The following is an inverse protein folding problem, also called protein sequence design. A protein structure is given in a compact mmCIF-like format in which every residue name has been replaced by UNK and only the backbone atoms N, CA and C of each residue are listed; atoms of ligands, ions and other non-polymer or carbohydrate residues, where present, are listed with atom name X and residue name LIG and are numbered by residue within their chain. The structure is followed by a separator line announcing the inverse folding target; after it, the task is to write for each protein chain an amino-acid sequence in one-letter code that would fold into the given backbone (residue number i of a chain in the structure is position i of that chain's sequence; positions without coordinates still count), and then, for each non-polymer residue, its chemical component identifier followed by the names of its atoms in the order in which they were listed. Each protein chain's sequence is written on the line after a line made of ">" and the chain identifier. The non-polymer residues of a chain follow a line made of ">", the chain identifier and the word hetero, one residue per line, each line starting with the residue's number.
data_IF_087184052499
#
_entry.id   IF_087184052499
#
_cell.length_a   1.000
_cell.length_b   1.000
_cell.length_c   1.000
_cell.angle_alpha   90.00
_cell.angle_beta   90.00
_cell.angle_gamma   90.00
#
_symmetry.space_group_name_H-M   'P 1'
#
loop_
_entity.id
_entity.type
_entity.pdbx_description
1 polymer ?
#
# COMPACT_ATOMS: atom_id res chain seq x y z
N UNK A 1 10.59 9.41 4.42
CA UNK A 1 10.34 9.89 3.02
C UNK A 1 9.10 9.64 1.93
N UNK A 2 8.99 8.02 2.33
CA UNK A 2 7.69 7.67 1.96
C UNK A 2 7.27 6.49 3.23
N UNK A 3 5.49 6.35 3.30
CA UNK A 3 5.02 5.82 4.10
C UNK A 3 4.55 4.58 3.80
N UNK A 4 4.28 4.05 4.74
CA UNK A 4 3.26 2.52 3.75
C UNK A 4 2.45 2.06 5.16
N UNK A 5 1.21 2.05 4.95
CA UNK A 5 0.30 1.72 5.74
C UNK A 5 0.08 -0.36 5.54
N UNK A 6 0.04 -1.26 6.52
CA UNK A 6 0.44 -2.66 6.19
C UNK A 6 -1.10 -2.42 7.39
N UNK A 7 -2.31 -3.50 6.39
CA UNK A 7 -3.77 -3.62 6.82
C UNK A 7 -3.32 -4.93 6.87
N UNK A 8 -3.94 -5.81 8.32
CA UNK A 8 -4.21 -7.47 8.16
C UNK A 8 -4.65 -7.56 9.70
N UNK A 9 -5.60 -8.59 9.39
CA UNK A 9 -5.97 -8.66 11.32
C UNK A 9 -5.36 -9.89 11.51
N UNK A 10 -4.13 -10.26 10.91
CA UNK A 10 -3.54 -11.33 11.29
C UNK A 10 -1.99 -10.63 11.89
N UNK A 11 -1.68 -10.56 13.02
CA UNK A 11 -0.52 -9.82 13.97
C UNK A 11 0.80 -10.82 13.20
N UNK A 12 0.64 -11.87 13.00
CA UNK A 12 2.13 -12.54 12.26
C UNK A 12 2.32 -11.86 10.99
N UNK A 13 1.30 -11.73 10.01
CA UNK A 13 1.32 -11.09 8.81
C UNK A 13 1.82 -9.89 8.57
N UNK A 14 1.24 -8.74 9.60
CA UNK A 14 1.09 -7.51 10.01
C UNK A 14 3.31 -7.33 10.35
N UNK A 15 3.15 -7.99 11.27
CA UNK A 15 4.69 -7.56 12.11
C UNK A 15 5.86 -8.31 11.02
N UNK A 16 5.35 -9.51 9.93
CA UNK A 16 6.30 -10.23 9.27
C UNK A 16 6.75 -9.43 8.53
N UNK A 17 5.56 -8.75 7.79
CA UNK A 17 5.49 -7.64 5.93
C UNK A 17 6.77 -6.60 7.12
N UNK A 18 6.47 -6.03 7.99
CA UNK A 18 7.04 -4.88 8.34
C UNK A 18 8.38 -5.08 8.58
N UNK A 19 9.34 -6.57 8.94
CA UNK A 19 10.15 -6.91 9.66
C UNK A 19 10.84 -7.31 8.25
N UNK A 20 10.41 -7.90 7.51
CA UNK A 20 10.93 -8.91 6.57
C UNK A 20 11.63 -8.33 5.18
N UNK A 21 10.70 -7.16 4.88
CA UNK A 21 11.02 -6.09 3.98
C UNK A 21 11.67 -4.70 4.40
N UNK A 22 13.34 -4.80 3.98
CA UNK A 22 14.29 -3.59 3.90
C UNK A 22 13.55 -2.25 3.62
N UNK A 23 12.77 -1.69 4.06
CA UNK A 23 11.77 -0.52 3.59
C UNK A 23 12.84 0.43 3.78
N UNK A 24 13.49 0.61 4.78
CA UNK A 24 14.74 1.86 4.52
C UNK A 24 15.29 1.73 3.25
N UNK A 25 15.98 0.23 2.70
CA UNK A 25 16.05 0.53 0.77
C UNK A 25 15.27 0.78 0.12
N UNK A 26 14.37 0.86 0.00
CA UNK A 26 12.66 1.59 -0.90
C UNK A 26 12.29 3.10 -0.09
N UNK A 27 13.37 3.76 0.36
CA UNK A 27 12.76 5.04 0.82
C UNK A 27 11.66 5.39 1.62
N UNK A 28 11.44 4.00 2.08
CA UNK A 28 10.03 4.07 3.53
C UNK A 28 10.55 4.42 4.46
N UNK A 29 10.23 5.98 5.16
CA UNK A 29 10.95 6.12 6.72
C UNK A 29 9.99 5.61 7.16
N UNK A 30 8.61 5.20 7.10
CA UNK A 30 7.93 5.09 8.26
C UNK A 30 6.47 4.15 7.86
N UNK A 31 6.50 2.53 8.58
CA UNK A 31 5.59 2.15 8.61
C UNK A 31 4.67 2.03 9.59
N UNK A 32 3.28 2.08 9.14
CA UNK A 32 2.44 1.73 10.24
C UNK A 32 1.81 0.93 9.96
N UNK A 33 1.10 0.12 11.00
CA UNK A 33 0.58 -1.12 10.81
C UNK A 33 -1.17 -1.01 11.38
N UNK A 34 -2.45 -2.10 11.04
CA UNK A 34 -3.15 -1.72 11.52
C UNK A 34 -4.29 -2.83 11.06
N UNK A 35 -4.95 -3.35 12.29
CA UNK A 35 -5.38 -4.76 12.81
C UNK A 35 -6.85 -4.86 11.63
N UNK A 36 -7.59 -3.65 11.21
CA UNK A 36 -8.62 -3.55 11.04
C UNK A 36 -8.88 -2.96 9.99
N UNK A 37 -9.95 -2.11 8.99
CA UNK A 37 -10.45 -1.40 8.14
C UNK A 37 -9.97 -0.01 8.44
N UNK A 38 -11.24 0.27 10.03
CA UNK A 38 -11.19 1.13 10.41
C UNK A 38 -9.98 2.04 11.15
N UNK A 39 -9.28 1.03 11.54
CA UNK A 39 -7.71 1.68 11.99
C UNK A 39 -6.76 1.77 10.79
N UNK A 40 -7.17 1.25 9.73
CA UNK A 40 -6.40 1.37 8.78
C UNK A 40 -6.47 3.02 7.90
N UNK A 41 -7.94 3.20 8.16
CA UNK A 41 -8.56 4.16 7.43
C UNK A 41 -8.19 5.38 7.98
N UNK A 42 -8.16 5.41 9.38
CA UNK A 42 -7.44 6.57 10.66
C UNK A 42 -6.27 6.91 9.97
N UNK A 43 -5.11 5.80 9.71
CA UNK A 43 -4.11 5.96 9.53
C UNK A 43 -3.82 6.44 8.50
N UNK A 44 -4.32 6.08 7.01
CA UNK A 44 -4.36 6.44 5.88
C UNK A 44 -4.45 8.34 5.75
N UNK A 45 -5.64 8.74 6.30
CA UNK A 45 -6.56 9.79 6.13
C UNK A 45 -5.13 10.77 7.30
N UNK A 46 -4.77 10.50 8.40
CA UNK A 46 -4.27 11.49 9.07
C UNK A 46 -2.27 11.68 8.40
N UNK A 47 -1.60 10.35 8.05
CA UNK A 47 -0.53 10.28 7.46
C UNK A 47 -0.60 10.17 5.69
N UNK A 48 -1.44 10.85 5.41
CA UNK A 48 -1.27 10.30 3.38
C UNK A 48 -0.23 9.44 2.92
N UNK A 49 -0.09 7.92 3.38
CA UNK A 49 1.40 7.61 3.13
C UNK A 49 1.12 7.32 2.08
N UNK A 50 2.28 6.80 0.94
CA UNK A 50 2.38 6.81 -0.48
C UNK A 50 1.66 5.12 -0.89
N UNK A 51 2.07 3.86 -0.19
CA UNK A 51 1.48 2.66 -0.46
C UNK A 51 0.95 2.49 0.59
N UNK A 52 -0.39 1.84 0.71
CA UNK A 52 -1.05 0.98 1.54
C UNK A 52 -0.83 -0.66 0.86
N UNK A 53 -0.88 -1.57 1.81
CA UNK A 53 -1.02 -2.91 1.52
C UNK A 53 -2.35 -3.04 2.83
N UNK A 54 -3.17 -3.88 2.36
CA UNK A 54 -4.39 -4.45 3.06
C UNK A 54 -4.77 -5.47 2.64
N UNK A 55 -4.80 -6.77 3.45
CA UNK A 55 -6.22 -7.62 3.39
C UNK A 55 -7.21 -7.64 2.70
N UNK A 56 -7.74 -8.61 2.18
CA UNK A 56 -9.27 -8.42 1.81
C UNK A 56 -10.39 -8.60 2.91
N UNK A 57 -10.33 -9.38 3.65
CA UNK A 57 -11.19 -9.87 4.61
C UNK A 57 -10.86 -9.32 6.33
N UNK A 58 -11.55 -8.24 6.61
CA UNK A 58 -10.91 -8.21 7.93
C UNK A 58 -12.36 -7.22 8.74
N UNK A 59 -12.33 -8.08 9.91
CA UNK A 59 -13.52 -7.33 10.74
C UNK A 59 -13.72 -5.86 10.69
N UNK A 60 -14.71 -5.41 10.96
CA UNK A 60 -15.17 -3.78 11.46
C UNK A 60 -15.05 -3.67 9.88
N UNK A 61 -14.03 -3.35 9.16
CA UNK A 61 -14.20 -2.52 7.58
C UNK A 61 -12.98 -3.22 6.72
N UNK A 62 -13.84 -4.30 5.85
CA UNK A 62 -12.55 -5.01 4.92
C UNK A 62 -12.30 -4.10 3.87
N UNK A 63 -11.33 -4.70 2.85
CA UNK A 63 -10.52 -4.46 2.17
C UNK A 63 -11.21 -3.36 1.15
N UNK A 64 -12.35 -4.29 0.51
CA UNK A 64 -12.84 -3.09 -0.20
C UNK A 64 -13.46 -2.35 -0.21
N UNK A 65 -13.95 -2.62 1.02
CA UNK A 65 -14.86 -1.18 2.00
C UNK A 65 -13.75 -0.07 2.04
N UNK A 66 -12.65 -0.46 2.31
CA UNK A 66 -11.51 0.74 2.49
C UNK A 66 -10.89 0.94 1.73
N UNK A 67 -10.86 0.32 0.29
CA UNK A 67 -10.43 1.10 -1.19
C UNK A 67 -11.24 1.99 -1.48
N UNK A 68 -12.51 1.78 -1.49
CA UNK A 68 -13.61 2.95 -1.27
C UNK A 68 -13.71 3.90 -1.04
N UNK A 69 -13.24 3.78 0.49
CA UNK A 69 -12.88 5.04 1.12
C UNK A 69 -11.69 5.64 1.32
N UNK A 70 -11.47 5.14 0.14
CA UNK A 70 -9.70 5.79 0.16
C UNK A 70 -9.40 6.60 -1.03
N UNK A 71 -10.30 6.04 -2.32
CA UNK A 71 -10.33 6.33 -3.88
C UNK A 71 -9.73 7.66 -4.19
N UNK A 72 -10.33 8.70 -3.36
CA UNK A 72 -10.27 9.89 -3.32
C UNK A 72 -8.51 10.16 -3.25
N UNK A 73 -7.96 9.56 -2.67
CA UNK A 73 -6.15 9.55 -1.90
C UNK A 73 -5.29 9.47 -2.88
N UNK A 74 -4.59 10.06 -2.49
CA UNK A 74 -3.15 9.62 -3.87
C UNK A 74 -2.27 8.60 -3.62
N UNK A 75 -2.75 7.51 -3.31
CA UNK A 75 -1.99 6.16 -2.79
C UNK A 75 -1.85 4.98 -3.18
N UNK A 76 -0.81 4.84 -3.85
CA UNK A 76 -1.02 3.24 -4.35
C UNK A 76 -1.31 2.04 -3.28
N UNK A 77 -1.75 0.83 -4.01
CA UNK A 77 -2.18 0.38 -3.03
C UNK A 77 -2.14 -1.38 -3.51
N UNK A 78 -1.65 -2.29 -2.83
CA UNK A 78 -1.32 -3.69 -3.01
C UNK A 78 -2.59 -4.85 -2.59
N UNK A 79 -3.15 -5.33 -2.71
CA UNK A 79 -3.94 -6.52 -1.88
C UNK A 79 -3.53 -7.70 -1.90
N UNK A 80 -3.49 -8.26 -0.57
CA UNK A 80 -3.40 -9.35 0.03
C UNK A 80 -4.12 -10.24 -0.03
N UNK A 81 -4.66 -11.51 -0.52
CA UNK A 81 -5.51 -12.25 -0.17
C UNK A 81 -5.47 -13.88 -0.10
N UNK A 82 -5.87 -14.38 0.83
CA UNK A 82 -5.46 -15.73 0.40
C UNK A 82 -6.76 -16.23 -0.91
N UNK A 83 -5.64 -17.77 -1.49
CA UNK A 83 -6.60 -18.56 -2.53
C UNK A 83 -7.81 -18.55 -2.79
N UNK A 84 -8.38 -18.59 -1.30
CA UNK A 84 -10.20 -18.72 -1.66
C UNK A 84 -10.81 -17.39 -1.91
N UNK A 85 -10.41 -16.20 -1.46
CA UNK A 85 -10.21 -14.68 -1.74
C UNK A 85 -10.21 -13.99 -3.01
N UNK A 86 -9.30 -14.46 -3.75
CA UNK A 86 -9.28 -14.45 -4.81
C UNK A 86 -10.35 -13.90 -5.91
N UNK A 87 -11.21 -14.88 -6.28
CA UNK A 87 -11.80 -14.63 -7.02
C UNK A 87 -12.90 -13.99 -6.92
N UNK A 88 -13.27 -13.93 -5.32
CA UNK A 88 -14.22 -12.76 -4.90
C UNK A 88 -13.56 -11.14 -5.06
N UNK A 89 -12.35 -10.96 -4.56
CA UNK A 89 -11.32 -9.99 -4.74
C UNK A 89 -11.73 -9.25 -5.81
N UNK A 90 -11.48 -10.30 -7.28
CA UNK A 90 -11.48 -9.82 -9.10
C UNK A 90 -13.20 -9.33 -9.42
N UNK A 91 -13.86 -10.01 -8.68
CA UNK A 91 -15.56 -9.52 -9.15
C UNK A 91 -15.58 -8.42 -7.76
N UNK A 92 -15.15 -8.09 -6.89
CA UNK A 92 -16.08 -7.21 -6.09
C UNK A 92 -15.15 -5.52 -6.16
N UNK A 93 -13.96 -5.63 -6.60
CA UNK A 93 -12.48 -4.48 -6.48
C UNK A 93 -12.88 -4.12 -8.33
N UNK A 94 -13.16 -3.22 -8.38
CA UNK A 94 -13.33 -2.23 -9.50
C UNK A 94 -12.53 -0.72 -9.23
N UNK A 95 -11.49 -1.01 -8.09
CA UNK A 95 -10.63 0.43 -8.11
C UNK A 95 -9.27 0.15 -8.71
N UNK A 96 -8.83 0.83 -8.98
CA UNK A 96 -7.83 0.71 -9.72
C UNK A 96 -6.31 0.21 -8.36
N UNK A 97 -5.77 -0.88 -8.46
CA UNK A 97 -4.35 -1.40 -7.19
C UNK A 97 -3.70 -1.43 -8.22
N UNK A 98 -1.94 -1.64 -7.47
CA UNK A 98 -1.03 -1.47 -7.97
C UNK A 98 -0.59 -3.16 -7.92
N UNK A 99 -0.99 -3.60 -6.82
CA UNK A 99 -0.81 -5.35 -7.93
C UNK A 99 -1.55 -6.05 -6.98
N UNK A 100 -1.66 -7.34 -6.54
CA UNK A 100 -2.56 -8.68 -5.84
C UNK A 100 -1.11 -9.47 -5.59
N UNK A 101 -1.28 -9.91 -4.25
CA UNK A 101 -0.09 -10.52 -3.75
C UNK A 101 -1.35 -11.70 -2.84
N UNK A 102 -0.76 -13.02 -3.60
CA UNK A 102 -1.65 -14.06 -2.59
C UNK A 102 -0.94 -15.05 -1.28
N UNK A 103 -1.16 -15.14 -0.19
CA UNK A 103 -0.63 -15.51 1.12
C UNK A 103 -0.31 -16.44 1.20
N UNK A 104 0.57 -17.17 1.43
CA UNK A 104 1.68 -16.66 2.23
C UNK A 104 2.69 -15.38 1.30
N UNK A 105 2.99 -14.65 1.75
CA UNK A 105 3.32 -13.48 0.97
C UNK A 105 4.74 -13.48 0.85
N UNK A 106 5.07 -13.64 -0.88
CA UNK A 106 6.50 -13.86 -1.27
C UNK A 106 7.12 -12.47 -0.91
N UNK A 107 8.60 -12.18 -0.39
CA UNK A 107 8.91 -11.08 0.14
C UNK A 107 9.50 -10.50 -1.18
N UNK A 108 10.05 -11.78 -2.12
CA UNK A 108 11.01 -11.62 -3.19
C UNK A 108 9.90 -10.85 -4.17
N UNK A 109 8.79 -11.40 -4.70
CA UNK A 109 7.61 -10.67 -5.17
C UNK A 109 7.68 -9.36 -4.64
N UNK A 110 7.50 -8.70 -3.48
CA UNK A 110 6.80 -8.05 -2.58
C UNK A 110 7.85 -6.41 -3.33
N UNK A 111 8.92 -6.94 -3.15
CA UNK A 111 10.35 -6.08 -3.24
C UNK A 111 10.13 -5.64 -4.70
N UNK A 112 10.15 -6.93 -5.49
CA UNK A 112 10.02 -6.47 -7.19
C UNK A 112 8.90 -5.32 -7.46
N UNK A 113 7.79 -5.37 -6.49
CA UNK A 113 6.65 -4.35 -6.89
C UNK A 113 7.55 -3.49 -6.06
N UNK A 114 7.94 -3.34 -5.01
CA UNK A 114 8.29 -1.85 -4.86
C UNK A 114 9.66 -1.37 -5.47
N UNK A 115 10.09 -1.92 -6.07
CA UNK A 115 11.20 -1.59 -6.89
C UNK A 115 10.74 -0.29 -7.91
N UNK A 116 9.53 -1.32 -8.81
CA UNK A 116 8.44 -0.85 -9.85
C UNK A 116 7.80 0.56 -9.09
N UNK A 117 7.44 0.23 -7.82
CA UNK A 117 6.54 1.34 -7.17
C UNK A 117 7.43 2.61 -6.80
N UNK A 118 8.86 2.47 -6.33
CA UNK A 118 9.72 3.22 -5.79
C UNK A 118 10.09 4.50 -7.55
N UNK A 119 10.49 4.06 -8.31
CA UNK A 119 10.93 4.58 -9.45
C UNK A 119 9.68 5.52 -10.06
N UNK A 120 8.65 5.07 -9.70
CA UNK A 120 7.39 5.76 -10.28
C UNK A 120 6.99 7.23 -9.25
N UNK A 121 7.21 6.62 -8.26
CA UNK A 121 7.10 7.77 -7.33
C UNK A 121 8.37 8.47 -7.27
N UNK A 122 9.72 8.66 -7.72
CA UNK A 122 11.19 9.26 -7.65
C UNK A 122 10.60 10.09 -9.00
N UNK A 123 10.36 9.08 -9.91
CA UNK A 123 10.01 10.41 -11.33
C UNK A 123 8.37 11.12 -11.93
N UNK A 124 7.88 10.87 -10.28
CA UNK A 124 6.98 11.86 -10.89
C UNK A 124 7.20 13.32 -10.56
N UNK A 125 5.93 14.43 -11.01
CA UNK A 125 6.07 15.55 -10.62
C UNK A 125 5.46 15.55 -9.15
N UNK A 126 5.91 16.72 -8.27
CA UNK A 126 5.91 16.74 -7.17
C UNK A 126 4.63 17.88 -7.57
N UNK A 127 3.71 18.13 -6.32
CA UNK A 127 2.79 19.11 -6.72
C UNK A 127 2.27 20.60 -6.07
N UNK A 128 3.43 21.07 -5.98
CA UNK A 128 3.91 22.15 -5.14
C UNK A 128 5.06 22.84 -5.83
N UNK A 129 5.85 24.45 -5.42
CA UNK A 129 6.27 24.77 -6.26
C UNK A 129 7.57 24.10 -6.73
N UNK A 130 7.89 23.33 -5.89
CA UNK A 130 9.36 22.37 -6.41
C UNK A 130 9.29 21.74 -7.63
N UNK A 131 8.23 21.18 -7.48
CA UNK A 131 7.80 20.89 -9.12
C UNK A 131 8.37 21.22 -10.57
N UNK A 132 8.16 22.71 -10.47
CA UNK A 132 8.70 23.14 -11.63
C UNK A 132 10.08 23.51 -11.58
N UNK A 133 10.69 23.72 -10.20
CA UNK A 133 12.39 23.34 -10.16
C UNK A 133 12.88 21.86 -10.41
N UNK A 134 12.22 20.76 -10.02
CA UNK A 134 12.56 19.76 -10.27
C UNK A 134 12.72 19.33 -11.61
N UNK A 135 11.81 19.33 -12.27
CA UNK A 135 11.43 19.38 -13.80
C UNK A 135 12.03 20.27 -14.33
N UNK A 136 12.73 21.05 -14.40
CA UNK A 136 13.45 21.87 -14.77
C UNK A 136 14.93 20.90 -14.74
N UNK A 137 15.08 20.67 -13.49
CA UNK A 137 16.36 19.83 -13.04
C UNK A 137 16.30 18.58 -14.29
N UNK A 138 15.63 18.43 -14.40
CA UNK A 138 15.50 16.63 -15.56
C UNK A 138 15.46 17.23 -16.51
N UNK A 139 14.99 18.20 -16.96
CA UNK A 139 14.96 18.64 -18.43
C UNK A 139 15.93 19.03 -19.30
#
# INVERSE_FOLDING_TARGET
>A
MFKVVICDDERIIREGLKQMVPWEDYHFTTVYTAKDGVEALSLIRQHQPELVITDIRMPRKNGVDLLDDIKDLDCQVIILSSYDDFEFMKAGIQHHVLDYLLKPVDHTQLEHILDILVQRLLDRPHSTNDDAAYYTAFQ
#
